data_IF_330638993998
#
_entry.id   IF_330638993998
#
_cell.length_a   1.000
_cell.length_b   1.000
_cell.length_c   1.000
_cell.angle_alpha   90.00
_cell.angle_beta   90.00
_cell.angle_gamma   90.00
#
_symmetry.space_group_name_H-M   'P 1'
#
loop_
_entity.id
_entity.type
_entity.pdbx_description
1 polymer ?
#
# COMPACT_ATOMS: atom_id res chain seq x y z
N UNK A 1 3.67 43.42 -18.04
CA UNK A 1 5.36 44.53 -17.28
C UNK A 1 6.05 43.51 -18.36
N UNK A 2 6.62 43.66 -19.60
CA UNK A 2 7.75 43.44 -19.57
C UNK A 2 8.83 43.46 -19.28
N UNK A 3 9.71 42.78 -18.83
CA UNK A 3 11.12 43.53 -18.39
C UNK A 3 11.82 42.07 -18.94
N UNK A 4 13.02 42.72 -19.88
CA UNK A 4 14.12 41.87 -20.61
C UNK A 4 15.30 42.17 -19.77
N UNK A 5 15.71 40.80 -19.57
CA UNK A 5 17.04 41.14 -19.24
C UNK A 5 17.49 39.47 -20.12
N UNK A 6 18.70 40.13 -20.87
CA UNK A 6 20.05 39.58 -21.68
C UNK A 6 18.98 37.78 -22.01
N UNK A 7 18.77 37.48 -22.89
CA UNK A 7 19.45 36.25 -23.60
C UNK A 7 19.04 34.72 -23.09
N UNK A 8 17.52 35.01 -22.66
CA UNK A 8 17.20 33.57 -22.14
C UNK A 8 15.46 33.96 -22.04
N UNK A 9 14.87 33.36 -23.11
CA UNK A 9 13.40 33.41 -23.60
C UNK A 9 12.71 32.23 -22.40
N UNK A 10 12.37 32.42 -21.00
CA UNK A 10 11.88 31.05 -20.46
C UNK A 10 10.23 31.77 -20.87
N UNK A 11 9.18 30.64 -21.34
CA UNK A 11 7.85 30.58 -21.69
C UNK A 11 7.40 30.36 -20.81
N UNK A 12 6.86 30.94 -19.35
CA UNK A 12 6.13 30.42 -18.58
C UNK A 12 4.40 30.00 -18.94
N UNK A 13 3.61 29.10 -19.03
CA UNK A 13 2.67 28.53 -19.54
C UNK A 13 1.62 28.58 -18.08
N UNK A 14 1.02 29.60 -18.35
CA UNK A 14 -0.20 29.86 -17.32
C UNK A 14 -1.11 28.47 -17.62
N UNK A 15 -1.45 27.73 -17.39
CA UNK A 15 -2.69 26.49 -17.27
C UNK A 15 -3.91 27.29 -16.52
N UNK A 16 -4.42 27.69 -16.79
CA UNK A 16 -6.29 28.30 -16.58
C UNK A 16 -6.82 27.11 -16.47
N UNK A 17 -7.13 27.02 -15.05
CA UNK A 17 -8.26 26.05 -14.97
C UNK A 17 -9.99 26.88 -14.70
N UNK A 18 -10.60 26.09 -15.13
CA UNK A 18 -12.05 26.20 -15.82
C UNK A 18 -12.66 26.74 -14.28
N UNK A 19 -13.91 27.87 -14.72
CA UNK A 19 -14.18 27.95 -12.76
C UNK A 19 -15.63 26.65 -12.80
N UNK A 20 -15.45 26.35 -11.59
CA UNK A 20 -16.42 25.73 -11.08
C UNK A 20 -17.56 26.67 -10.49
N UNK A 21 -18.85 26.30 -10.72
CA UNK A 21 -20.26 27.09 -10.47
C UNK A 21 -20.13 27.43 -8.78
N UNK A 22 -20.14 28.50 -8.25
CA UNK A 22 -20.11 28.69 -7.29
C UNK A 22 -22.02 28.73 -7.23
N UNK A 23 -22.45 27.91 -6.22
CA UNK A 23 -24.49 28.02 -5.30
C UNK A 23 -24.02 28.48 -3.50
N UNK A 24 -24.13 29.70 -3.62
CA UNK A 24 -24.88 30.23 -2.71
C UNK A 24 -25.25 29.52 -0.91
N UNK A 25 -23.91 30.78 -0.02
CA UNK A 25 -24.86 31.20 1.16
C UNK A 25 -23.66 31.47 2.18
N UNK A 26 -23.50 32.68 1.66
CA UNK A 26 -22.95 33.57 3.39
C UNK A 26 -22.85 33.35 4.56
N UNK A 27 -21.17 33.42 4.68
CA UNK A 27 -21.33 34.33 6.30
C UNK A 27 -20.00 34.11 6.37
N UNK A 28 -19.42 35.42 6.71
CA UNK A 28 -18.09 36.07 6.50
C UNK A 28 -18.00 35.92 7.99
N UNK A 29 -16.18 35.19 8.82
CA UNK A 29 -15.74 35.19 9.77
C UNK A 29 -14.62 35.40 9.64
N UNK A 30 -13.72 36.98 10.22
CA UNK A 30 -12.65 37.20 10.00
C UNK A 30 -11.61 36.59 10.67
N UNK A 31 -10.31 36.26 10.18
CA UNK A 31 -9.11 36.26 10.81
C UNK A 31 -8.47 34.97 10.94
N UNK A 32 -7.64 34.42 10.60
CA UNK A 32 -6.30 33.56 10.97
C UNK A 32 -5.03 34.09 10.20
N UNK A 33 -3.80 34.42 10.97
CA UNK A 33 -2.84 35.10 10.90
C UNK A 33 -2.05 33.97 10.01
N UNK A 34 -1.17 34.70 8.61
CA UNK A 34 0.00 34.20 8.09
C UNK A 34 1.11 33.84 8.58
N UNK A 35 1.24 32.24 8.60
CA UNK A 35 2.49 32.17 9.32
C UNK A 35 3.68 32.12 7.95
N UNK A 36 4.44 32.76 7.94
CA UNK A 36 5.50 32.80 6.77
C UNK A 36 6.42 31.19 6.81
N UNK A 37 6.51 30.89 5.04
CA UNK A 37 7.21 29.74 4.57
C UNK A 37 8.04 30.29 4.62
N UNK A 38 9.29 29.38 5.52
CA UNK A 38 10.72 29.69 5.30
C UNK A 38 11.35 28.62 4.28
N UNK A 39 11.53 29.57 2.97
CA UNK A 39 12.39 28.27 2.34
C UNK A 39 13.62 28.57 2.69
N UNK A 40 14.02 26.88 2.83
CA UNK A 40 15.66 26.65 3.05
C UNK A 40 16.43 26.17 1.27
N UNK A 41 16.91 26.95 0.56
CA UNK A 41 17.55 26.91 -0.68
C UNK A 41 18.69 25.95 -0.01
N UNK A 42 19.78 25.13 -0.07
CA UNK A 42 20.25 24.03 -0.04
C UNK A 42 21.16 23.83 -1.31
N UNK A 43 21.93 24.76 -1.40
CA UNK A 43 23.13 24.60 -2.54
C UNK A 43 24.21 23.19 -2.36
N UNK A 44 24.04 22.55 -3.19
CA UNK A 44 25.23 21.23 -2.95
C UNK A 44 26.20 21.85 -4.03
N UNK A 45 27.26 22.09 -3.88
CA UNK A 45 28.54 22.04 -4.82
C UNK A 45 29.04 20.71 -4.87
N UNK A 46 29.15 20.57 -5.73
CA UNK A 46 30.08 19.31 -6.30
C UNK A 46 31.32 19.57 -7.04
N UNK A 47 32.05 18.51 -5.91
CA UNK A 47 34.02 18.77 -6.41
C UNK A 47 34.09 17.38 -6.86
N UNK A 48 34.35 17.52 -8.37
CA UNK A 48 34.95 16.26 -9.04
C UNK A 48 36.34 15.78 -8.43
N UNK A 49 36.64 14.41 -7.93
CA UNK A 49 38.15 14.23 -8.45
C UNK A 49 38.36 13.50 -8.51
N UNK A 50 38.86 13.16 -9.93
CA UNK A 50 39.33 12.15 -11.37
C UNK A 50 40.51 11.84 -10.64
N UNK A 51 40.76 10.11 -10.33
CA UNK A 51 42.02 9.56 -10.17
C UNK A 51 42.08 8.12 -11.07
N UNK A 52 42.84 7.78 -12.30
CA UNK A 52 42.96 6.64 -13.00
C UNK A 52 43.94 5.82 -12.49
N UNK A 53 43.28 4.53 -13.26
CA UNK A 53 44.48 3.57 -13.73
C UNK A 53 45.68 2.71 -12.68
N UNK A 54 45.56 1.43 -12.79
CA UNK A 54 45.98 0.26 -13.11
C UNK A 54 45.71 -0.91 -12.98
N UNK A 55 45.52 -1.64 -13.66
CA UNK A 55 46.32 -2.82 -14.47
C UNK A 55 47.26 -4.22 -13.66
N UNK A 56 47.32 -5.08 -13.98
CA UNK A 56 47.39 -6.41 -13.74
C UNK A 56 46.42 -7.53 -13.68
N UNK A 57 46.55 -8.20 -14.43
CA UNK A 57 46.98 -9.73 -15.04
C UNK A 57 46.75 -10.48 -14.52
N UNK A 58 46.50 -11.40 -15.06
CA UNK A 58 46.72 -13.00 -15.31
C UNK A 58 46.87 -14.15 -13.72
N UNK A 59 46.10 -15.49 -13.87
CA UNK A 59 45.76 -16.52 -14.37
C UNK A 59 45.90 -17.44 -13.74
N UNK A 60 44.76 -18.37 -14.31
CA UNK A 60 44.88 -20.48 -14.14
C UNK A 60 44.10 -20.99 -13.31
N UNK A 61 42.88 -21.71 -13.73
CA UNK A 61 43.05 -23.15 -14.40
C UNK A 61 43.36 -23.86 -13.45
N UNK A 62 42.51 -24.90 -12.80
CA UNK A 62 42.32 -26.14 -12.77
C UNK A 62 40.87 -27.04 -12.12
N UNK A 63 40.01 -27.36 -12.65
CA UNK A 63 39.67 -28.36 -12.66
C UNK A 63 40.41 -29.88 -13.00
N UNK A 64 40.55 -31.47 -12.59
CA UNK A 64 38.78 -31.92 -12.48
C UNK A 64 38.84 -32.71 -11.56
N UNK A 65 37.39 -33.25 -11.34
CA UNK A 65 36.85 -34.80 -11.22
C UNK A 65 36.94 -35.81 -10.64
N UNK A 66 35.48 -36.43 -10.15
CA UNK A 66 34.94 -37.85 -10.31
C UNK A 66 34.97 -38.29 -9.56
N UNK A 67 33.93 -38.64 -8.44
CA UNK A 67 33.51 -40.25 -8.77
C UNK A 67 32.09 -40.44 -7.41
N UNK A 68 31.11 -41.00 -7.68
CA UNK A 68 30.65 -41.66 -7.03
C UNK A 68 30.70 -42.59 -6.97
N UNK A 69 29.94 -44.30 -5.88
CA UNK A 69 28.77 -44.86 -6.12
C UNK A 69 28.28 -45.12 -5.35
N UNK A 70 27.31 -45.85 -5.32
CA UNK A 70 26.08 -46.07 -5.07
C UNK A 70 26.13 -47.03 -3.80
N UNK A 71 25.92 -47.60 -3.10
CA UNK A 71 25.16 -48.93 -3.07
C UNK A 71 24.04 -49.05 -1.78
N UNK A 72 23.00 -49.35 -2.20
CA UNK A 72 22.09 -50.47 -0.96
C UNK A 72 22.14 -50.93 -0.27
N UNK A 73 20.86 -51.20 0.93
CA UNK A 73 20.04 -52.23 1.05
C UNK A 73 19.34 -52.50 2.14
N UNK A 74 18.34 -52.67 2.41
CA UNK A 74 16.79 -53.43 2.83
C UNK A 74 17.22 -53.79 4.19
N UNK A 75 16.35 -53.77 5.57
CA UNK A 75 15.73 -54.77 5.92
C UNK A 75 14.60 -53.90 7.28
N UNK A 76 13.71 -54.41 7.03
CA UNK A 76 12.21 -54.68 7.89
C UNK A 76 12.55 -55.34 9.39
N UNK A 77 11.81 -54.54 10.30
CA UNK A 77 11.73 -55.70 11.33
C UNK A 77 10.06 -55.10 12.75
N UNK A 78 9.18 -55.07 12.24
CA UNK A 78 8.25 -55.15 12.98
C UNK A 78 8.00 -55.41 14.34
N UNK A 79 7.29 -54.80 15.13
CA UNK A 79 6.80 -55.03 16.41
C UNK A 79 6.51 -54.42 17.56
N UNK A 80 5.26 -53.80 17.64
CA UNK A 80 4.08 -54.08 18.88
C UNK A 80 3.99 -52.77 19.54
N UNK A 81 2.96 -52.70 19.66
CA UNK A 81 1.57 -51.91 20.54
C UNK A 81 2.16 -51.93 21.60
N UNK A 82 2.14 -50.45 22.18
CA UNK A 82 1.40 -50.13 23.51
C UNK A 82 0.67 -48.81 23.33
N UNK A 83 -0.75 -49.06 23.52
CA UNK A 83 -1.44 -47.93 23.29
C UNK A 83 -1.82 -46.85 24.85
N UNK A 84 -1.12 -46.33 25.37
CA UNK A 84 -1.22 -45.45 26.49
C UNK A 84 -2.23 -44.42 25.99
N UNK A 85 -3.54 -44.12 26.53
CA UNK A 85 -4.68 -43.44 26.14
C UNK A 85 -3.68 -42.09 27.31
N UNK A 86 -3.13 -40.88 26.38
CA UNK A 86 -3.38 -39.91 26.73
C UNK A 86 -4.98 -38.88 26.76
N UNK A 87 -5.17 -38.55 27.64
CA UNK A 87 -5.98 -37.48 27.52
C UNK A 87 -5.76 -35.98 27.39
N UNK A 88 -5.64 -36.08 26.16
CA UNK A 88 -5.39 -34.77 25.45
C UNK A 88 -6.48 -34.33 26.11
N UNK A 89 -6.56 -33.25 26.95
CA UNK A 89 -7.07 -32.35 27.40
C UNK A 89 -7.30 -31.07 26.37
N UNK A 90 -8.17 -30.80 25.08
CA UNK A 90 -8.22 -30.12 24.17
C UNK A 90 -8.69 -28.65 25.22
N UNK A 91 -7.38 -27.86 25.42
CA UNK A 91 -7.75 -26.59 25.68
C UNK A 91 -8.28 -26.33 24.72
N UNK A 92 -9.74 -25.70 24.52
CA UNK A 92 -10.05 -24.89 23.47
C UNK A 92 -9.15 -23.65 23.33
N UNK A 93 -8.29 -22.97 22.33
CA UNK A 93 -8.07 -22.36 21.98
C UNK A 93 -9.04 -20.89 22.22
N UNK A 94 -8.98 -20.00 23.63
CA UNK A 94 -10.22 -19.13 22.70
C UNK A 94 -9.80 -18.55 21.31
N UNK A 95 -11.05 -18.18 20.75
CA UNK A 95 -11.03 -17.79 19.57
C UNK A 95 -10.86 -16.06 19.72
N UNK A 96 -10.02 -15.79 19.75
CA UNK A 96 -9.63 -13.91 19.71
C UNK A 96 -10.98 -13.42 18.75
N UNK A 97 -11.66 -12.80 19.09
CA UNK A 97 -12.81 -12.19 18.86
C UNK A 97 -12.38 -11.09 18.29
N UNK A 98 -12.40 -10.05 17.16
CA UNK A 98 -11.46 -9.55 16.59
C UNK A 98 -12.31 -7.95 16.80
N UNK A 99 -13.83 -8.20 17.48
CA UNK A 99 -14.68 -7.03 17.76
C UNK A 99 -14.44 -6.73 19.32
N UNK A 100 -13.76 -7.70 19.99
CA UNK A 100 -13.54 -7.36 21.52
C UNK A 100 -12.51 -6.17 21.78
N UNK A 101 -12.34 -5.44 22.19
CA UNK A 101 -11.48 -4.62 22.62
C UNK A 101 -11.08 -4.39 24.24
N UNK A 102 -9.50 -4.58 24.43
CA UNK A 102 -9.03 -4.55 25.62
C UNK A 102 -9.32 -3.11 26.27
N UNK A 103 -9.34 -3.09 27.57
CA UNK A 103 -9.68 -1.57 28.50
C UNK A 103 -8.57 -0.40 27.70
N UNK A 104 -9.53 0.79 27.92
CA UNK A 104 -8.88 2.00 27.02
C UNK A 104 -8.78 1.98 25.88
N UNK A 105 -9.07 0.87 25.04
CA UNK A 105 -8.66 0.39 23.64
C UNK A 105 -10.02 1.43 22.74
N UNK A 106 -9.97 2.22 22.01
CA UNK A 106 -11.45 2.61 21.23
C UNK A 106 -11.83 1.72 20.52
N UNK A 107 -13.14 1.24 20.32
CA UNK A 107 -14.25 0.66 19.48
C UNK A 107 -14.33 1.46 17.66
N UNK A 108 -14.19 1.18 16.77
CA UNK A 108 -14.15 1.58 15.56
C UNK A 108 -14.81 2.78 15.46
N UNK A 109 -16.24 2.94 16.20
CA UNK A 109 -17.08 3.67 15.94
C UNK A 109 -16.36 4.97 16.88
N UNK A 110 -16.20 4.79 17.89
CA UNK A 110 -15.18 5.78 18.72
C UNK A 110 -13.87 6.16 18.14
N UNK A 111 -13.18 5.70 17.40
CA UNK A 111 -12.13 6.59 16.39
C UNK A 111 -12.75 7.15 15.45
N UNK A 112 -13.76 6.58 14.66
CA UNK A 112 -14.26 7.66 13.35
C UNK A 112 -14.96 8.90 13.64
N UNK A 113 -15.62 8.64 15.31
CA UNK A 113 -15.97 9.92 15.79
C UNK A 113 -15.07 11.02 16.38
N UNK A 114 -13.77 10.63 16.51
CA UNK A 114 -12.98 11.42 17.08
C UNK A 114 -11.87 12.47 16.32
N UNK A 115 -12.44 13.53 17.03
CA UNK A 115 -11.48 15.36 15.87
C UNK A 115 -10.21 14.47 15.50
N UNK A 116 -10.04 15.12 14.07
CA UNK A 116 -8.07 14.84 13.48
C UNK A 116 -7.68 15.81 14.60
N UNK A 117 -6.18 15.29 14.75
CA UNK A 117 -5.25 15.72 15.36
C UNK A 117 -5.28 15.47 17.46
N UNK A 118 -6.47 14.33 17.59
CA UNK A 118 -6.70 13.52 18.64
C UNK A 118 -6.06 12.39 18.94
N UNK A 119 -5.47 12.31 19.78
CA UNK A 119 -4.60 10.94 20.31
C UNK A 119 -5.91 9.77 20.24
N UNK A 120 -5.33 9.04 19.82
CA UNK A 120 -6.24 7.33 19.43
C UNK A 120 -5.53 6.29 20.02
N UNK A 121 -6.09 5.71 20.58
CA UNK A 121 -5.64 3.54 20.94
C UNK A 121 -6.29 2.87 20.54
N UNK A 122 -6.05 1.98 19.25
CA UNK A 122 -6.52 1.01 18.64
C UNK A 122 -5.76 -0.51 19.02
N UNK A 123 -6.84 -1.13 18.63
CA UNK A 123 -6.25 -2.42 18.57
C UNK A 123 -6.82 -2.73 16.85
N UNK A 124 -6.01 -3.89 16.34
CA UNK A 124 -6.39 -3.93 14.64
C UNK A 124 -5.40 -5.25 14.03
N UNK A 125 -5.60 -5.53 13.54
CA UNK A 125 -4.80 -6.66 12.54
C UNK A 125 -4.24 -6.29 11.61
N UNK A 126 -3.13 -6.84 11.06
CA UNK A 126 -2.31 -6.47 10.42
C UNK A 126 -2.88 -6.72 9.16
N UNK A 127 -3.35 -6.36 7.97
CA UNK A 127 -3.83 -6.98 6.86
C UNK A 127 -2.84 -6.85 5.52
N UNK A 128 -1.91 -5.46 5.57
CA UNK A 128 -0.44 -5.45 4.42
C UNK A 128 0.34 -4.86 5.13
N UNK A 129 1.56 -4.45 4.60
CA UNK A 129 2.60 -3.39 4.63
C UNK A 129 3.44 -3.59 3.50
N UNK A 130 3.73 -1.78 3.52
CA UNK A 130 4.61 -1.49 2.53
C UNK A 130 6.07 -1.86 2.84
N UNK A 131 6.90 -1.34 2.11
CA UNK A 131 8.43 -2.19 2.57
C UNK A 131 8.93 -1.19 3.60
N UNK A 132 9.61 -1.39 4.54
CA UNK A 132 10.40 -0.73 5.68
C UNK A 132 11.12 0.50 5.25
N UNK A 133 11.22 1.61 5.55
CA UNK A 133 11.81 2.60 5.27
C UNK A 133 12.42 3.42 6.31
N UNK A 134 13.76 3.78 6.57
CA UNK A 134 14.30 4.50 7.47
C UNK A 134 13.71 4.37 8.98
N UNK A 135 13.60 3.15 9.70
CA UNK A 135 12.85 3.29 10.91
C UNK A 135 11.52 3.21 10.93
N UNK A 136 10.74 3.19 9.90
CA UNK A 136 9.33 2.99 9.66
C UNK A 136 8.82 2.10 9.09
N UNK A 137 6.98 1.60 8.85
CA UNK A 137 6.46 1.05 8.86
C UNK A 137 4.88 1.83 7.90
N UNK A 138 4.45 1.85 7.10
CA UNK A 138 3.23 2.21 6.81
C UNK A 138 2.32 0.71 6.87
N UNK A 139 1.04 0.52 7.38
CA UNK A 139 0.65 -0.64 7.65
C UNK A 139 -0.96 -0.57 6.92
N UNK A 140 -1.50 -1.22 6.50
CA UNK A 140 -3.17 -1.64 6.82
C UNK A 140 -3.28 -2.39 7.87
N UNK A 141 -4.15 -2.02 8.42
CA UNK A 141 -4.49 -2.80 9.33
C UNK A 141 -6.22 -2.42 9.35
N UNK A 142 -6.85 -3.92 10.08
CA UNK A 142 -8.51 -3.87 10.14
C UNK A 142 -8.54 -4.77 10.94
N UNK A 143 -9.88 -4.80 11.71
CA UNK A 143 -10.70 -5.52 12.86
C UNK A 143 -11.58 -6.09 12.07
N UNK A 144 -12.90 -6.58 12.90
CA UNK A 144 -14.22 -7.00 12.90
C UNK A 144 -14.74 -5.79 11.97
N UNK A 145 -15.05 -4.64 12.79
CA UNK A 145 -15.44 -3.66 12.31
C UNK A 145 -15.32 -2.50 11.94
N UNK A 146 -14.10 -2.48 11.52
CA UNK A 146 -13.63 -1.13 10.69
C UNK A 146 -11.60 -1.42 10.48
N UNK A 147 -11.68 -0.49 9.63
CA UNK A 147 -9.94 -0.26 8.99
C UNK A 147 -9.28 0.88 9.51
N UNK A 148 -7.79 0.62 9.60
CA UNK A 148 -7.04 2.27 10.17
C UNK A 148 -5.71 1.83 9.10
N UNK A 149 -5.32 2.75 8.88
CA UNK A 149 -4.04 3.23 8.04
C UNK A 149 -3.02 3.73 8.72
N UNK A 150 -1.93 2.66 8.84
CA UNK A 150 -1.12 3.36 9.84
C UNK A 150 0.07 4.44 9.04
N UNK A 151 0.76 5.06 8.82
CA UNK A 151 1.38 6.05 7.74
C UNK A 151 2.58 6.17 8.87
N UNK A 152 3.83 6.03 8.31
CA UNK A 152 5.07 5.94 8.85
C UNK A 152 5.20 5.62 10.30
N UNK A 153 4.59 4.81 10.74
CA UNK A 153 5.04 4.25 12.20
C UNK A 153 6.32 3.83 12.50
N UNK A 154 6.51 4.17 13.36
CA UNK A 154 7.69 3.95 14.03
C UNK A 154 8.31 2.25 14.22
N UNK A 155 8.81 2.08 13.61
CA UNK A 155 8.94 0.33 13.21
C UNK A 155 10.65 0.13 13.23
N UNK A 156 11.00 -0.55 14.01
CA UNK A 156 12.75 -1.34 14.00
C UNK A 156 12.04 -2.15 12.53
N UNK A 157 13.34 -2.63 11.99
CA UNK A 157 13.64 -3.50 10.97
C UNK A 157 13.19 -4.86 12.06
N UNK A 158 13.43 -5.15 13.04
CA UNK A 158 13.31 -6.63 13.72
C UNK A 158 11.60 -6.56 13.78
N UNK A 159 11.02 -5.74 14.43
CA UNK A 159 9.94 -5.41 14.62
C UNK A 159 8.93 -5.31 13.19
N UNK A 160 9.50 -5.10 12.06
CA UNK A 160 8.91 -4.97 10.75
C UNK A 160 8.56 -6.44 10.61
N UNK A 161 9.64 -7.14 10.70
CA UNK A 161 9.69 -9.21 10.16
C UNK A 161 8.55 -9.41 11.07
N UNK A 162 7.86 -9.04 12.34
CA UNK A 162 7.43 -9.61 12.62
C UNK A 162 5.66 -9.22 12.47
N UNK A 163 5.72 -8.19 12.16
CA UNK A 163 4.05 -7.88 11.09
C UNK A 163 3.83 -8.48 10.17
N UNK A 164 3.55 -9.93 10.32
CA UNK A 164 2.94 -10.22 9.24
C UNK A 164 1.57 -10.45 9.63
N UNK A 165 0.57 -10.77 8.04
CA UNK A 165 -1.26 -10.83 7.79
C UNK A 165 -1.70 -11.63 8.56
N UNK A 166 -2.42 -10.78 9.98
CA UNK A 166 -3.40 -11.53 10.84
C UNK A 166 -2.50 -11.11 12.24
N UNK A 167 -1.87 -10.73 12.38
CA UNK A 167 -0.43 -10.26 13.58
C UNK A 167 -1.62 -8.77 13.93
N UNK A 168 -1.66 -9.46 15.37
CA UNK A 168 -2.72 -8.19 16.38
C UNK A 168 -1.37 -7.47 17.03
N UNK A 169 -1.94 -5.97 16.89
CA UNK A 169 -1.29 -4.44 17.37
C UNK A 169 -2.22 -4.05 17.70
N UNK A 170 -1.65 -3.50 19.00
CA UNK A 170 -2.18 -2.43 20.41
C UNK A 170 -1.29 -0.69 19.20
N UNK A 171 -2.22 0.10 19.61
CA UNK A 171 -1.55 1.22 18.44
C UNK A 171 -1.89 2.41 19.16
N UNK A 172 -0.87 3.29 19.60
CA UNK A 172 -1.04 4.77 20.26
C UNK A 172 -0.71 5.71 19.15
N UNK A 173 -1.45 6.56 18.58
CA UNK A 173 -0.91 7.73 17.47
C UNK A 173 -1.82 8.38 17.45
N UNK A 174 -1.77 9.51 16.24
CA UNK A 174 -2.82 10.84 16.08
C UNK A 174 -3.74 10.25 14.98
N UNK A 175 -5.06 10.82 15.02
CA UNK A 175 -5.75 10.60 13.79
C UNK A 175 -5.19 11.77 13.63
N UNK A 176 -5.27 11.61 11.73
CA UNK A 176 -5.05 12.72 10.93
C UNK A 176 -5.81 12.96 9.37
N UNK A 177 -5.52 13.43 8.67
CA UNK A 177 -6.12 13.23 7.34
C UNK A 177 -4.87 13.75 6.28
N UNK A 178 -5.45 13.17 5.05
CA UNK A 178 -4.05 13.83 4.22
C UNK A 178 -4.97 13.49 3.02
N UNK A 179 -5.38 14.55 2.46
CA UNK A 179 -6.33 14.76 0.99
C UNK A 179 -7.59 13.59 0.32
N UNK A 180 -8.04 13.80 2.07
CA UNK A 180 -9.39 12.75 2.09
C UNK A 180 -9.14 10.99 2.44
N UNK A 181 -7.56 11.08 2.60
CA UNK A 181 -7.28 9.78 3.77
C UNK A 181 -7.63 10.25 4.86
N UNK A 182 -8.05 9.34 5.97
CA UNK A 182 -7.69 9.14 7.72
C UNK A 182 -6.48 8.46 7.59
N UNK A 183 -5.46 8.80 8.50
CA UNK A 183 -4.65 8.11 8.87
C UNK A 183 -3.82 8.27 10.09
N UNK A 184 -3.67 7.11 10.96
CA UNK A 184 -2.95 7.64 12.39
C UNK A 184 -1.32 7.91 12.05
N UNK A 185 -0.89 8.63 12.73
CA UNK A 185 0.25 9.50 12.27
C UNK A 185 0.97 9.50 13.39
N UNK A 186 2.50 9.45 13.30
CA UNK A 186 3.37 9.56 14.75
C UNK A 186 3.20 8.17 16.09
N UNK A 187 2.84 7.60 14.96
CA UNK A 187 2.18 5.97 15.84
C UNK A 187 3.57 5.22 16.44
N UNK A 188 3.08 4.54 17.57
CA UNK A 188 3.99 3.58 17.94
C UNK A 188 2.97 2.41 18.40
N UNK A 189 3.50 0.94 18.48
CA UNK A 189 2.55 -0.09 18.39
C UNK A 189 3.32 -1.13 19.64
N UNK A 190 2.57 -1.94 19.97
CA UNK A 190 2.80 -3.28 20.66
C UNK A 190 2.12 -4.23 20.19
N UNK A 191 2.95 -5.83 20.09
CA UNK A 191 2.28 -6.58 19.31
C UNK A 191 1.98 -7.74 20.38
N UNK A 192 0.58 -7.80 19.95
CA UNK A 192 -0.36 -8.54 20.94
C UNK A 192 -0.57 -10.16 20.65
N UNK A 193 -0.88 -11.20 21.25
CA UNK A 193 -1.56 -12.30 20.87
C UNK A 193 -3.04 -12.09 20.20
N UNK A 194 -2.89 -13.01 19.17
CA UNK A 194 -4.23 -12.92 18.30
C UNK A 194 -3.66 -12.94 16.63
N UNK A 195 -4.91 -13.49 16.36
CA UNK A 195 -4.82 -13.36 14.67
C UNK A 195 -6.21 -13.84 14.10
N UNK A 196 -6.25 -12.43 13.03
CA UNK A 196 -7.23 -12.03 12.44
C UNK A 196 -7.03 -11.57 10.90
N UNK A 197 -7.48 -12.36 9.88
CA UNK A 197 -6.74 -12.01 8.37
C UNK A 197 -8.86 -11.34 7.90
N UNK A 198 -9.02 -10.52 7.92
CA UNK A 198 -10.31 -10.00 7.34
C UNK A 198 -10.78 -10.25 5.24
N UNK A 199 -11.63 -11.01 5.58
CA UNK A 199 -11.93 -11.10 4.63
C UNK A 199 -12.91 -10.19 3.49
N UNK A 200 -12.19 -10.09 1.93
CA UNK A 200 -12.18 -8.76 1.23
C UNK A 200 -13.77 -8.70 1.16
N UNK A 201 -14.56 -7.54 1.17
CA UNK A 201 -15.72 -7.07 1.10
C UNK A 201 -16.30 -6.65 -0.42
N UNK A 202 -16.94 -7.70 -0.95
CA UNK A 202 -17.74 -6.43 -2.23
C UNK A 202 -18.25 -5.05 -2.18
N UNK A 203 -17.66 -4.54 -2.31
CA UNK A 203 -17.79 -3.09 -2.65
C UNK A 203 -18.10 -2.46 -4.41
N UNK A 204 -18.16 -3.58 -5.32
CA UNK A 204 -18.80 -3.73 -6.90
C UNK A 204 -19.52 -2.21 -6.70
N UNK A 205 -21.27 -2.80 -5.90
CA UNK A 205 -22.06 -2.02 -6.03
C UNK A 205 -21.81 -0.75 -5.48
N UNK A 206 -21.07 -0.34 -4.74
CA UNK A 206 -20.91 0.92 -4.21
C UNK A 206 -20.29 2.22 -4.61
N UNK A 207 -19.41 1.46 -6.01
CA UNK A 207 -18.37 2.33 -6.60
C UNK A 207 -19.66 3.42 -7.33
N UNK A 208 -18.94 4.96 -7.09
CA UNK A 208 -19.70 6.26 -7.84
C UNK A 208 -20.51 6.78 -6.63
N UNK A 209 -20.81 5.72 -5.03
CA UNK A 209 -21.73 5.90 -4.17
C UNK A 209 -21.39 7.32 -3.01
N UNK A 210 -21.60 7.75 -2.50
CA UNK A 210 -21.48 8.71 -0.92
C UNK A 210 -20.87 7.61 -0.26
N UNK A 211 -21.99 6.48 0.09
CA UNK A 211 -21.06 5.29 1.05
C UNK A 211 -20.27 4.95 0.75
N UNK A 212 -18.99 4.71 -0.13
CA UNK A 212 -18.08 4.02 -0.44
C UNK A 212 -17.31 4.44 0.75
N UNK A 213 -17.18 5.78 0.81
CA UNK A 213 -16.06 6.35 1.93
C UNK A 213 -15.91 5.54 3.37
N UNK A 214 -17.45 5.22 3.81
CA UNK A 214 -17.17 4.43 5.11
C UNK A 214 -17.05 3.01 4.92
N UNK A 215 -16.18 2.75 4.46
CA UNK A 215 -15.21 1.46 3.97
C UNK A 215 -13.94 1.62 3.69
N UNK A 216 -13.24 2.73 4.17
CA UNK A 216 -12.20 3.54 3.56
C UNK A 216 -11.12 2.49 4.38
N UNK A 217 -10.08 2.17 3.64
CA UNK A 217 -9.29 1.35 4.32
C UNK A 217 -9.52 0.24 4.79
N UNK A 218 -10.46 -0.58 4.34
CA UNK A 218 -10.94 -2.11 4.42
C UNK A 218 -10.16 -2.59 2.95
N UNK A 219 -10.28 -4.17 3.77
CA UNK A 219 -9.84 -5.15 2.59
C UNK A 219 -11.01 -5.24 1.58
N UNK A 220 -10.91 -4.70 0.30
CA UNK A 220 -11.82 -4.86 -0.71
C UNK A 220 -12.02 -5.93 -1.58
N UNK A 221 -13.30 -6.02 -2.62
CA UNK A 221 -13.05 -6.66 -3.89
C UNK A 221 -14.09 -6.07 -4.84
N UNK A 222 -13.53 -6.05 -5.93
CA UNK A 222 -14.16 -5.27 -7.24
C UNK A 222 -14.17 -6.25 -8.40
N UNK A 223 -15.63 -6.45 -8.79
CA UNK A 223 -15.99 -8.03 -9.65
C UNK A 223 -16.62 -7.89 -10.53
N UNK A 224 -16.03 -8.32 -11.95
CA UNK A 224 -16.55 -7.37 -13.66
C UNK A 224 -16.45 -6.60 -13.86
N UNK A 225 -14.94 -5.79 -13.53
CA UNK A 225 -14.60 -4.81 -14.34
C UNK A 225 -14.42 -4.84 -15.46
N UNK A 226 -14.38 -3.80 -16.52
CA UNK A 226 -13.78 -3.75 -17.87
C UNK A 226 -12.33 -3.10 -17.67
N UNK A 227 -11.31 -3.43 -18.42
CA UNK A 227 -10.00 -3.09 -18.36
C UNK A 227 -10.32 -1.59 -19.74
N UNK A 228 -9.50 -0.17 -18.97
CA UNK A 228 -10.26 0.58 -20.24
C UNK A 228 -8.78 1.33 -19.78
N UNK A 229 -8.62 2.08 -21.42
CA UNK A 229 -7.27 3.00 -22.10
C UNK A 229 -6.80 3.85 -20.52
N UNK A 230 -5.79 3.41 -19.98
CA UNK A 230 -4.99 4.28 -19.22
C UNK A 230 -4.45 5.36 -19.39
N UNK A 231 -3.80 5.49 -20.52
CA UNK A 231 -3.22 6.53 -21.28
C UNK A 231 -3.07 6.61 -22.71
N UNK A 232 -1.85 6.55 -23.52
CA UNK A 232 -0.94 6.49 -24.64
C UNK A 232 0.42 6.11 -24.55
N UNK A 233 0.50 5.48 -25.40
CA UNK A 233 2.30 5.60 -25.47
C UNK A 233 3.21 6.07 -26.33
N UNK A 234 4.29 6.35 -26.52
CA UNK A 234 4.91 7.52 -27.33
C UNK A 234 4.21 7.27 -28.71
N UNK A 235 3.97 6.09 -29.32
CA UNK A 235 3.49 5.94 -31.30
C UNK A 235 2.05 6.42 -31.15
N UNK A 236 1.28 6.77 -29.75
CA UNK A 236 0.02 7.07 -29.33
C UNK A 236 -0.87 5.82 -29.77
N UNK A 237 -0.75 4.59 -29.34
CA UNK A 237 -1.44 4.02 -28.91
C UNK A 237 -1.98 3.70 -27.95
N UNK A 238 -3.28 3.64 -27.91
CA UNK A 238 -3.58 2.92 -26.09
C UNK A 238 -3.19 1.95 -25.59
N UNK A 239 -2.80 2.28 -24.34
CA UNK A 239 -2.09 1.00 -22.94
C UNK A 239 -3.16 0.99 -22.40
N UNK A 240 -3.45 -0.31 -21.79
CA UNK A 240 -4.20 -0.49 -20.39
C UNK A 240 -3.24 -0.06 -18.98
N UNK A 241 -2.26 0.10 -18.69
CA UNK A 241 -1.63 0.72 -17.53
C UNK A 241 -0.71 1.59 -18.03
N UNK A 242 -0.38 2.62 -16.91
CA UNK A 242 1.10 3.77 -16.90
C UNK A 242 2.21 3.10 -15.88
N UNK A 243 2.81 3.57 -15.74
CA UNK A 243 3.77 3.84 -14.62
C UNK A 243 3.95 5.59 -14.34
N UNK A 244 3.80 5.70 -13.13
CA UNK A 244 3.32 6.39 -12.55
C UNK A 244 1.76 7.50 -13.06
N UNK A 245 1.28 8.30 -12.67
CA UNK A 245 0.00 8.87 -13.03
C UNK A 245 -0.14 9.59 -14.21
N UNK A 246 0.99 10.29 -14.47
CA UNK A 246 1.21 10.68 -15.68
C UNK A 246 2.07 9.82 -16.76
N UNK A 247 2.35 8.52 -16.82
CA UNK A 247 3.33 7.96 -17.75
C UNK A 247 5.02 8.62 -17.36
N UNK A 248 5.00 9.35 -16.69
CA UNK A 248 6.62 9.80 -16.70
C UNK A 248 7.36 8.59 -16.06
N UNK A 249 6.83 7.53 -15.33
CA UNK A 249 8.27 6.30 -14.39
C UNK A 249 8.73 5.37 -15.75
N UNK A 250 8.93 4.62 -14.78
CA UNK A 250 9.76 3.27 -15.34
C UNK A 250 9.44 1.76 -14.29
N UNK A 251 9.66 0.89 -15.21
CA UNK A 251 9.54 -0.48 -14.41
C UNK A 251 10.44 -0.12 -13.06
N UNK A 252 9.14 -0.53 -12.07
CA UNK A 252 8.89 -0.51 -10.59
C UNK A 252 8.66 0.59 -9.36
N UNK A 253 8.32 1.62 -10.62
CA UNK A 253 6.97 2.41 -10.43
C UNK A 253 5.34 2.15 -10.11
N UNK A 254 4.94 2.92 -9.82
CA UNK A 254 3.69 2.34 -9.14
C UNK A 254 2.61 2.44 -10.78
N UNK A 255 2.01 1.29 -11.04
CA UNK A 255 1.15 1.57 -12.09
C UNK A 255 -0.40 1.66 -11.63
N UNK A 256 -0.94 2.49 -12.87
CA UNK A 256 -1.95 3.18 -12.89
C UNK A 256 -3.16 2.77 -13.98
N UNK A 257 -3.84 1.82 -14.11
CA UNK A 257 -4.24 1.57 -14.54
C UNK A 257 -6.41 1.54 -14.60
N UNK A 258 -7.08 1.78 -15.56
CA UNK A 258 -8.45 2.25 -15.84
C UNK A 258 -9.59 0.74 -15.68
N UNK A 259 -10.13 0.83 -14.73
CA UNK A 259 -11.19 0.08 -15.16
C UNK A 259 -12.55 0.55 -15.05
N UNK A 260 -13.87 -0.08 -15.75
CA UNK A 260 -14.91 0.25 -16.28
C UNK A 260 -16.05 -0.02 -15.85
N UNK A 261 -17.21 0.40 -14.82
CA UNK A 261 -18.19 -0.75 -14.79
C UNK A 261 -19.63 0.47 -14.88
N UNK A 262 -20.46 -0.44 -15.43
CA UNK A 262 -22.21 0.58 -15.95
C UNK A 262 -21.61 1.92 -16.91
N UNK A 263 -20.28 2.13 -17.69
CA UNK A 263 -19.86 2.58 -18.33
C UNK A 263 -19.37 4.30 -17.55
N UNK A 264 -19.20 4.08 -16.13
CA UNK A 264 -18.37 4.66 -15.43
C UNK A 264 -16.61 4.07 -15.17
N UNK A 265 -15.87 5.31 -15.65
CA UNK A 265 -14.22 4.57 -15.39
C UNK A 265 -13.42 4.60 -14.13
N UNK A 266 -13.05 3.79 -13.20
CA UNK A 266 -12.41 4.14 -12.44
C UNK A 266 -10.65 3.62 -12.81
N UNK A 267 -9.67 4.90 -11.74
CA UNK A 267 -8.66 4.65 -11.85
C UNK A 267 -8.63 4.06 -10.79
N UNK A 268 -7.07 2.93 -10.53
CA UNK A 268 -6.82 1.65 -10.04
C UNK A 268 -5.58 1.79 -9.87
N UNK A 269 -4.80 1.71 -8.13
CA UNK A 269 -3.16 1.78 -8.34
C UNK A 269 -2.71 0.55 -7.94
N UNK A 270 -1.99 -0.57 -8.00
CA UNK A 270 -0.89 -1.36 -7.58
C UNK A 270 0.31 -0.52 -7.47
N UNK A 271 0.43 0.50 -5.97
CA UNK A 271 1.55 1.00 -5.38
C UNK A 271 2.76 0.16 -5.23
N UNK A 272 4.03 0.43 -5.62
CA UNK A 272 5.17 -0.23 -5.73
C UNK A 272 5.41 -0.33 -4.31
N UNK A 273 5.25 0.31 -3.14
CA UNK A 273 5.92 0.13 -1.98
C UNK A 273 5.08 -0.95 -1.19
N UNK A 274 4.30 -1.09 -1.92
CA UNK A 274 3.05 -2.30 -1.19
C UNK A 274 3.08 -3.62 -2.19
N UNK A 275 3.27 -3.50 -3.49
CA UNK A 275 3.41 -4.35 -4.40
C UNK A 275 4.35 -4.35 -5.19
N UNK A 276 5.81 -4.43 -5.19
CA UNK A 276 6.80 -3.92 -6.14
C UNK A 276 6.95 -4.82 -7.18
N UNK A 277 7.77 -4.63 -8.03
CA UNK A 277 7.83 -5.47 -9.65
C UNK A 277 8.01 -6.65 -9.60
N UNK A 278 8.12 -7.35 -8.39
CA UNK A 278 8.30 -8.70 -8.53
C UNK A 278 7.13 -9.83 -8.16
N UNK A 279 6.24 -8.66 -7.47
CA UNK A 279 4.84 -9.38 -7.61
C UNK A 279 3.88 -10.07 -8.25
N UNK A 280 2.93 -10.68 -7.91
CA UNK A 280 2.09 -11.58 -8.78
C UNK A 280 0.89 -10.35 -9.69
N UNK A 281 0.51 -9.74 -9.01
CA UNK A 281 -0.24 -8.36 -9.48
C UNK A 281 0.34 -7.64 -10.05
N UNK A 282 1.89 -6.92 -9.51
CA UNK A 282 2.13 -6.18 -10.38
C UNK A 282 2.46 -6.46 -11.84
N UNK A 283 2.74 -7.89 -12.10
CA UNK A 283 3.21 -8.64 -13.07
C UNK A 283 1.91 -9.09 -13.77
N UNK A 284 1.06 -9.09 -13.30
CA UNK A 284 -0.51 -9.48 -13.49
C UNK A 284 -1.26 -8.00 -14.73
N UNK A 285 -1.32 -6.84 -13.29
CA UNK A 285 -1.33 -5.70 -14.49
C UNK A 285 -1.09 -5.25 -15.18
N UNK A 286 0.51 -5.31 -15.59
CA UNK A 286 1.47 -5.19 -16.81
C UNK A 286 0.61 -6.09 -17.97
N UNK A 287 0.03 -7.33 -17.35
CA UNK A 287 -0.22 -8.09 -18.40
C UNK A 287 -1.53 -8.27 -19.23
N UNK A 288 -2.33 -7.22 -18.55
CA UNK A 288 -3.65 -6.88 -19.18
C UNK A 288 -3.72 -5.79 -20.45
N UNK A 289 -4.91 -6.61 -21.07
CA UNK A 289 -5.64 -5.89 -22.32
C UNK A 289 -6.32 -5.32 -22.35
N UNK A 290 -6.62 -3.62 -22.65
CA UNK A 290 -7.93 -3.38 -22.94
C UNK A 290 -9.54 -4.40 -23.35
N UNK A 291 -10.50 -4.22 -22.51
CA UNK A 291 -11.43 -4.82 -23.10
C UNK A 291 -11.85 -6.04 -22.12
N UNK A 292 -10.14 -6.87 -21.65
CA UNK A 292 -10.40 -7.47 -20.55
C UNK A 292 -11.52 -7.48 -18.99
N UNK A 293 -12.35 -8.11 -19.04
CA UNK A 293 -12.39 -8.65 -17.98
C UNK A 293 -12.06 -9.15 -16.42
N UNK A 294 -12.50 -8.08 -15.41
CA UNK A 294 -11.06 -8.38 -14.59
C UNK A 294 -11.96 -8.40 -12.80
N UNK A 295 -11.54 -9.61 -11.98
CA UNK A 295 -11.91 -9.18 -10.54
C UNK A 295 -10.69 -8.63 -9.74
N UNK A 296 -11.03 -8.00 -8.90
CA UNK A 296 -9.46 -7.90 -8.41
C UNK A 296 -10.21 -7.25 -6.73
N UNK A 297 -8.95 -7.73 -5.87
CA UNK A 297 -8.90 -7.36 -4.41
C UNK A 297 -7.86 -5.97 -3.85
N UNK A 298 -7.87 -5.46 -3.04
CA UNK A 298 -7.10 -4.33 -2.64
C UNK A 298 -7.53 -3.73 -1.43
N UNK A 299 -6.68 -2.36 -1.06
CA UNK A 299 -7.55 -1.80 -0.06
C UNK A 299 -7.92 -0.41 -0.26
N UNK A 300 -9.26 -0.08 0.23
CA UNK A 300 -10.00 1.17 0.07
C UNK A 300 -9.37 2.28 0.31
N UNK A 301 -8.02 2.73 -0.30
CA UNK A 301 -6.90 3.93 -0.21
C UNK A 301 -8.28 5.04 -0.67
N UNK A 302 -7.80 6.44 -0.48
CA UNK A 302 -8.60 7.50 -0.66
C UNK A 302 -7.32 8.51 -1.17
N UNK A 303 -7.44 9.42 -2.41
CA UNK A 303 -6.53 10.74 -2.63
C UNK A 303 -7.62 11.36 -3.17
N UNK A 304 -7.93 12.28 -2.56
CA UNK A 304 -8.95 13.19 -3.61
C UNK A 304 -9.98 12.79 -4.09
N UNK A 305 -10.46 11.43 -3.31
CA UNK A 305 -11.77 10.67 -3.96
C UNK A 305 -10.94 9.14 -3.94
N UNK A 306 -11.66 8.26 -4.15
CA UNK A 306 -11.62 7.01 -4.22
C UNK A 306 -10.40 6.31 -4.95
N UNK A 307 -9.54 5.99 -4.55
CA UNK A 307 -7.86 5.29 -5.39
C UNK A 307 -7.83 4.25 -4.93
N UNK A 308 -8.04 2.91 -4.89
CA UNK A 308 -7.60 1.64 -4.04
C UNK A 308 -6.39 1.41 -4.46
N UNK A 309 -5.65 0.81 -3.70
CA UNK A 309 -4.38 -0.10 -3.59
C UNK A 309 -4.71 -1.54 -3.48
N UNK A 310 -4.28 -1.82 -5.23
CA UNK A 310 -4.86 -3.53 -5.89
C UNK A 310 -3.72 -4.43 -5.28
N UNK A 311 -3.70 -5.58 -4.75
CA UNK A 311 -2.71 -6.44 -4.36
C UNK A 311 -3.47 -7.68 -5.40
N UNK A 312 -4.04 -7.93 -5.41
CA UNK A 312 -4.63 -9.12 -7.02
C UNK A 312 -5.26 -8.80 -8.06
N UNK A 313 -5.28 -9.30 -9.04
CA UNK A 313 -6.06 -8.88 -10.20
C UNK A 313 -6.25 -10.88 -10.77
N UNK A 314 -7.40 -10.52 -11.16
CA UNK A 314 -7.50 -11.70 -12.20
C UNK A 314 -8.56 -11.76 -13.19
N UNK A 315 -7.78 -12.08 -14.64
CA UNK A 315 -8.59 -11.90 -15.78
C UNK A 315 -9.62 -13.71 -15.49
N UNK A 316 -11.35 -12.94 -15.77
CA UNK A 316 -11.90 -14.01 -16.25
C UNK A 316 -12.11 -14.67 -17.46
#
# INVERSE_FOLDING_TARGET
>A
MEYICSGILCRVHVVKFPPHCDMANGKIAQGVPLMKKILVIVLSLSLLLSFSACSGTEDKETTPDTTAPETETTAESETETETVAETETETEAETDDPSVKSEGVMTYAEYVAAELDTQVVIEAYVQAKQSWWEDKATVYTQDADGAYFLYNMACSEEDYAKLTTGTKIKVTGYKSEWSGEVEIIDATFEIEEGNYVAPALDVTAMLGTDDLINYQNQFVSFKGMTVEAAGQDDAGNDVAFLYNWDGSGEEGSDLYFNVSLNGTTYTFTVESYLCGADTDVYKAVKALEIGQTVDMEGFLYWYNGVNPHITSVVVQ
#
